data_IF_580671096328
#
_entry.id   IF_580671096328
#
_cell.length_a   1.000
_cell.length_b   1.000
_cell.length_c   1.000
_cell.angle_alpha   90.00
_cell.angle_beta   90.00
_cell.angle_gamma   90.00
#
_symmetry.space_group_name_H-M   'P 1'
#
loop_
_entity.id
_entity.type
_entity.pdbx_description
1 polymer ?
#
# COMPACT_ATOMS: atom_id res chain seq x y z
N UNK A 1 -21.22 -32.40 53.26
CA UNK A 1 -21.34 -32.48 51.31
C UNK A 1 -21.69 -31.18 51.10
N UNK A 2 -22.33 -30.50 51.84
CA UNK A 2 -22.98 -28.95 51.57
C UNK A 2 -22.00 -27.92 52.26
N UNK A 3 -20.96 -28.02 52.94
CA UNK A 3 -19.76 -26.83 53.27
C UNK A 3 -19.01 -26.80 52.70
N UNK A 4 -18.64 -28.06 51.78
CA UNK A 4 -17.85 -27.25 50.39
C UNK A 4 -18.07 -26.53 49.88
N UNK A 5 -19.31 -26.49 48.86
CA UNK A 5 -19.69 -26.38 48.26
C UNK A 5 -20.00 -24.50 48.03
N UNK A 6 -20.49 -23.99 49.35
CA UNK A 6 -20.24 -22.53 49.72
C UNK A 6 -18.81 -21.69 50.29
N UNK A 7 -17.98 -22.72 50.54
CA UNK A 7 -16.38 -22.50 50.70
C UNK A 7 -16.21 -22.39 48.94
N UNK A 8 -16.26 -22.98 48.15
CA UNK A 8 -16.03 -22.67 46.72
C UNK A 8 -16.34 -21.44 46.12
N UNK A 9 -17.80 -21.08 46.12
CA UNK A 9 -18.43 -20.07 45.75
C UNK A 9 -17.70 -18.36 46.53
N UNK A 10 -17.87 -18.75 47.68
CA UNK A 10 -16.94 -17.86 48.29
C UNK A 10 -15.90 -17.77 47.86
N UNK A 11 -14.67 -18.52 47.65
CA UNK A 11 -13.58 -18.42 46.89
C UNK A 11 -13.06 -17.85 45.85
N UNK A 12 -14.82 -18.12 44.88
CA UNK A 12 -14.57 -17.66 43.55
C UNK A 12 -14.70 -16.27 43.29
N UNK A 13 -15.77 -16.18 44.13
CA UNK A 13 -16.21 -14.83 44.48
C UNK A 13 -15.37 -13.62 45.02
N UNK A 14 -14.43 -14.22 46.04
CA UNK A 14 -13.22 -13.44 46.73
C UNK A 14 -12.44 -13.25 44.90
N UNK A 15 -11.93 -14.15 44.73
CA UNK A 15 -10.92 -14.09 43.81
C UNK A 15 -11.29 -13.10 42.68
N UNK A 16 -12.65 -13.07 42.41
CA UNK A 16 -13.38 -12.40 41.07
C UNK A 16 -13.15 -10.74 41.13
N UNK A 17 -13.64 -10.66 42.64
CA UNK A 17 -13.63 -9.18 43.22
C UNK A 17 -12.14 -8.68 43.46
N UNK A 18 -11.02 -9.79 43.81
CA UNK A 18 -9.96 -9.25 43.74
C UNK A 18 -9.21 -8.71 42.35
N UNK A 19 -9.81 -9.86 41.54
CA UNK A 19 -9.43 -9.45 39.62
C UNK A 19 -10.02 -8.09 39.68
N UNK A 20 -11.33 -7.68 39.58
CA UNK A 20 -11.93 -6.55 39.26
C UNK A 20 -11.33 -5.57 40.08
N UNK A 21 -10.45 -5.48 41.00
CA UNK A 21 -9.85 -4.48 41.84
C UNK A 21 -8.50 -4.41 41.45
N UNK A 22 -7.69 -5.53 40.81
CA UNK A 22 -6.57 -5.13 40.15
C UNK A 22 -6.55 -4.35 38.63
N UNK A 23 -7.89 -5.08 37.61
CA UNK A 23 -7.93 -4.57 36.82
C UNK A 23 -8.27 -2.61 36.75
N UNK A 24 -9.03 -3.02 37.80
CA UNK A 24 -9.40 -1.02 38.12
C UNK A 24 -7.81 -0.53 38.45
N UNK A 25 -6.48 -0.84 38.93
CA UNK A 25 -5.43 -0.43 39.34
C UNK A 25 -5.07 -0.20 38.09
N UNK A 26 -4.81 -0.90 36.94
CA UNK A 26 -3.80 -1.13 35.55
C UNK A 26 -4.20 0.87 35.31
N UNK A 27 -2.97 1.03 35.23
CA UNK A 27 -3.05 2.39 34.45
C UNK A 27 -3.44 2.00 33.09
N UNK A 28 -5.09 2.99 33.28
CA UNK A 28 -5.66 2.91 31.71
C UNK A 28 -4.53 3.80 31.02
N UNK A 29 -3.85 3.88 29.71
CA UNK A 29 -2.71 4.27 29.27
C UNK A 29 -3.85 5.12 28.25
N UNK A 30 -3.80 6.45 28.16
CA UNK A 30 -4.74 7.09 27.83
C UNK A 30 -5.35 6.73 25.95
N UNK A 31 -6.02 6.08 26.16
CA UNK A 31 -6.40 5.52 24.60
C UNK A 31 -7.69 6.25 23.79
N UNK A 32 -7.54 7.49 23.97
CA UNK A 32 -8.18 8.56 23.16
C UNK A 32 -8.10 8.61 21.92
N UNK A 33 -6.75 8.33 21.70
CA UNK A 33 -6.35 7.81 19.88
C UNK A 33 -6.86 7.22 19.06
N UNK A 34 -7.06 5.88 19.57
CA UNK A 34 -7.63 4.70 18.80
C UNK A 34 -8.65 4.09 18.10
N UNK A 35 -9.81 4.98 19.07
CA UNK A 35 -11.16 4.64 19.27
C UNK A 35 -11.61 2.92 19.85
N UNK A 36 -10.75 2.41 20.29
CA UNK A 36 -10.93 1.03 20.79
C UNK A 36 -11.03 1.25 22.15
N UNK A 37 -12.13 0.52 22.48
CA UNK A 37 -12.97 0.61 23.67
C UNK A 37 -12.47 0.35 24.75
N UNK A 38 -12.30 0.82 26.04
CA UNK A 38 -11.56 0.22 27.29
C UNK A 38 -12.29 -0.83 28.18
N UNK A 39 -13.53 -0.73 27.80
CA UNK A 39 -14.58 -1.95 28.45
C UNK A 39 -14.99 -2.75 27.87
N UNK A 40 -14.33 -3.40 27.18
CA UNK A 40 -14.39 -4.77 26.24
C UNK A 40 -14.33 -6.06 27.40
N UNK A 41 -14.73 -7.06 27.02
CA UNK A 41 -14.54 -8.44 27.56
C UNK A 41 -12.80 -8.66 27.93
N UNK A 42 -12.12 -8.64 26.60
CA UNK A 42 -10.87 -8.11 26.45
C UNK A 42 -9.93 -6.95 26.45
N UNK A 43 -8.77 -7.00 27.51
CA UNK A 43 -8.16 -5.58 27.63
C UNK A 43 -7.91 -5.02 26.34
N UNK A 44 -8.37 -4.13 26.32
CA UNK A 44 -7.83 -3.31 24.97
C UNK A 44 -6.28 -2.84 23.90
N UNK A 45 -5.36 -3.46 24.97
CA UNK A 45 -4.03 -3.64 25.31
C UNK A 45 -4.02 -5.01 24.06
N UNK A 46 -4.21 -5.89 24.32
CA UNK A 46 -4.44 -7.48 23.86
C UNK A 46 -5.02 -7.31 22.57
N UNK A 47 -6.74 -6.60 23.08
CA UNK A 47 -6.90 -6.18 21.36
C UNK A 47 -6.44 -5.69 20.78
N UNK A 48 -5.53 -4.36 21.10
CA UNK A 48 -4.91 -3.70 19.76
C UNK A 48 -3.91 -4.99 19.16
N UNK A 49 -2.78 -5.49 19.86
CA UNK A 49 -2.17 -6.61 19.38
C UNK A 49 -2.39 -7.52 18.57
N UNK A 50 -3.66 -8.36 19.14
CA UNK A 50 -4.28 -8.86 17.93
C UNK A 50 -4.74 -8.31 16.78
N UNK A 51 -5.41 -7.03 16.69
CA UNK A 51 -5.59 -6.00 15.72
C UNK A 51 -5.10 -6.00 14.88
N UNK A 52 -3.04 -5.83 15.46
CA UNK A 52 -2.38 -5.42 14.44
C UNK A 52 -1.35 -6.79 14.41
N UNK A 53 -1.88 -7.60 14.51
CA UNK A 53 -1.02 -9.23 14.42
C UNK A 53 -2.16 -10.03 13.02
N UNK A 54 -3.65 -9.04 12.67
CA UNK A 54 -4.66 -10.13 12.13
C UNK A 54 -3.77 -8.84 10.91
N UNK A 55 -3.59 -7.50 10.99
CA UNK A 55 -2.86 -7.19 9.62
C UNK A 55 -1.55 -7.43 9.24
N UNK A 56 -1.08 -8.72 9.68
CA UNK A 56 0.29 -9.42 10.23
C UNK A 56 1.50 -8.67 10.59
N UNK A 57 0.95 -7.28 11.46
CA UNK A 57 2.30 -6.80 11.74
C UNK A 57 3.13 -7.34 12.41
N UNK A 58 4.38 -7.47 12.71
CA UNK A 58 5.88 -8.19 13.21
C UNK A 58 5.69 -9.71 12.95
N UNK A 59 4.95 -9.84 11.84
CA UNK A 59 5.27 -11.13 10.79
C UNK A 59 6.27 -11.29 10.16
N UNK A 60 7.34 -11.35 10.94
CA UNK A 60 8.71 -11.84 9.66
C UNK A 60 8.57 -12.01 8.27
N UNK A 61 9.45 -11.23 6.99
CA UNK A 61 9.38 -11.13 5.56
C UNK A 61 8.88 -12.26 5.01
N UNK A 62 10.12 -13.91 5.50
CA UNK A 62 10.20 -14.98 5.17
C UNK A 62 8.99 -15.40 5.06
N UNK A 63 7.98 -15.38 6.51
CA UNK A 63 6.33 -15.86 6.36
C UNK A 63 5.55 -15.48 5.51
N UNK A 64 5.46 -14.16 5.16
CA UNK A 64 4.51 -13.72 4.08
C UNK A 64 5.25 -14.04 2.50
N UNK A 65 6.26 -13.82 2.15
CA UNK A 65 6.53 -14.70 1.62
C UNK A 65 7.94 -15.22 1.55
N UNK A 66 7.64 -16.58 1.03
CA UNK A 66 8.55 -17.55 1.32
C UNK A 66 9.83 -17.92 0.25
N UNK A 67 9.49 -17.66 -0.66
CA UNK A 67 10.15 -17.44 -1.75
C UNK A 67 10.35 -15.89 -2.43
N UNK A 68 11.69 -15.54 -2.97
CA UNK A 68 11.90 -14.24 -3.39
C UNK A 68 11.56 -14.21 -5.22
N UNK A 69 11.45 -15.63 -5.41
CA UNK A 69 10.45 -15.16 -6.90
C UNK A 69 8.85 -15.20 -7.10
N UNK A 70 8.36 -16.01 -6.04
CA UNK A 70 6.99 -15.15 -5.60
C UNK A 70 7.06 -13.59 -5.96
N UNK A 71 8.13 -12.95 -5.87
CA UNK A 71 7.56 -11.51 -6.38
C UNK A 71 9.47 -10.86 -6.74
N UNK A 72 9.85 -11.38 -8.42
CA UNK A 72 10.41 -11.02 -9.10
C UNK A 72 10.47 -9.43 -9.25
N UNK A 73 12.21 -9.22 -9.99
CA UNK A 73 12.22 -7.61 -9.56
C UNK A 73 11.17 -6.73 -10.84
N UNK A 74 11.00 -5.77 -10.22
CA UNK A 74 9.90 -4.99 -11.08
C UNK A 74 8.30 -5.53 -11.45
N UNK A 75 8.04 -6.21 -10.02
CA UNK A 75 6.30 -7.00 -10.12
C UNK A 75 5.75 -6.52 -9.34
N UNK A 76 4.56 -6.01 -9.36
CA UNK A 76 3.39 -6.27 -8.01
C UNK A 76 2.39 -7.01 -8.21
N UNK A 77 2.10 -7.95 -7.62
CA UNK A 77 0.90 -8.78 -6.98
C UNK A 77 0.14 -8.70 -6.37
N UNK A 78 -1.07 -9.11 -6.74
CA UNK A 78 -2.43 -8.63 -6.13
C UNK A 78 -2.83 -10.14 -5.16
N UNK A 79 -3.48 -9.91 -3.76
CA UNK A 79 -3.86 -11.28 -3.04
C UNK A 79 -4.92 -10.55 -2.64
N UNK A 80 -5.59 -11.66 -1.68
CA UNK A 80 -6.61 -11.83 -1.06
C UNK A 80 -5.91 -12.73 0.50
N UNK A 81 -6.36 -11.57 1.62
CA UNK A 81 -6.06 -12.49 3.13
C UNK A 81 -7.54 -13.17 3.48
N UNK A 82 -6.78 -14.49 3.61
CA UNK A 82 -7.34 -15.10 4.27
C UNK A 82 -7.87 -15.04 5.57
N UNK A 83 -9.25 -14.75 6.09
CA UNK A 83 -9.40 -14.29 7.64
C UNK A 83 -9.23 -15.69 8.20
N UNK A 84 -9.45 -16.90 7.93
CA UNK A 84 -9.53 -18.15 8.45
C UNK A 84 -7.85 -18.56 9.14
N UNK A 85 -6.49 -17.92 8.40
CA UNK A 85 -5.87 -17.86 8.32
C UNK A 85 -5.15 -16.94 9.65
N UNK A 86 -5.64 -15.83 9.30
CA UNK A 86 -5.39 -14.88 10.59
C UNK A 86 -6.22 -15.14 11.83
N UNK A 87 -7.18 -15.42 11.57
CA UNK A 87 -8.06 -15.95 13.00
C UNK A 87 -7.44 -17.13 13.67
N UNK A 88 -6.86 -17.92 12.87
CA UNK A 88 -5.56 -19.10 13.58
C UNK A 88 -4.47 -18.61 14.32
N UNK A 89 -4.37 -17.73 13.33
CA UNK A 89 -2.56 -16.41 13.74
C UNK A 89 -2.92 -16.29 15.14
N UNK A 90 -4.31 -15.56 15.37
CA UNK A 90 -4.57 -14.99 16.62
C UNK A 90 -4.69 -15.98 17.64
N UNK A 91 -5.42 -17.33 17.29
CA UNK A 91 -5.92 -18.35 18.03
C UNK A 91 -4.43 -18.90 19.26
N UNK A 92 -3.61 -19.11 17.96
CA UNK A 92 -2.32 -19.56 18.13
C UNK A 92 -1.38 -18.53 19.41
N UNK A 93 -1.87 -17.69 18.87
CA UNK A 93 -0.97 -16.06 19.74
C UNK A 93 -1.80 -16.52 21.46
N UNK A 94 -3.10 -16.78 21.52
CA UNK A 94 -3.71 -16.41 22.68
C UNK A 94 -3.25 -18.13 23.08
N UNK A 95 -3.13 -18.53 22.67
CA UNK A 95 -2.76 -20.60 23.11
C UNK A 95 -1.87 -20.58 23.72
N UNK A 96 -0.69 -19.52 23.82
CA UNK A 96 0.77 -19.54 24.49
C UNK A 96 0.11 -19.35 26.49
N UNK A 97 -1.42 -18.04 26.96
CA UNK A 97 -1.56 -18.23 27.88
C UNK A 97 -2.07 -19.28 28.57
N UNK A 98 -2.48 -20.22 27.53
CA UNK A 98 -3.23 -21.65 28.46
C UNK A 98 -2.50 -22.61 28.64
N UNK A 99 -2.19 -22.59 30.19
CA UNK A 99 -1.10 -24.21 30.90
C UNK A 99 -2.19 -24.69 31.18
N UNK A 100 -3.78 -25.23 30.72
CA UNK A 100 -4.22 -26.74 31.36
C UNK A 100 -5.08 -26.62 30.09
N UNK A 101 -5.91 -27.28 30.44
CA UNK A 101 -7.34 -27.91 29.63
C UNK A 101 -8.61 -27.13 30.49
N UNK A 102 -9.18 -26.59 31.61
CA UNK A 102 -9.67 -25.70 31.76
C UNK A 102 -9.60 -24.41 30.98
N UNK A 103 -8.24 -24.06 30.87
CA UNK A 103 -8.26 -22.62 30.90
C UNK A 103 -8.51 -22.42 28.96
N UNK A 104 -8.00 -23.62 28.38
CA UNK A 104 -8.68 -24.01 26.87
C UNK A 104 -10.01 -24.42 26.72
N UNK A 105 -10.99 -24.74 27.06
CA UNK A 105 -12.01 -24.57 27.29
C UNK A 105 -12.55 -22.84 27.47
N UNK A 106 -12.23 -22.72 28.61
CA UNK A 106 -12.58 -21.25 28.91
C UNK A 106 -12.56 -20.02 27.65
N UNK A 107 -10.87 -20.20 27.42
CA UNK A 107 -10.59 -19.36 25.94
C UNK A 107 -11.42 -19.77 25.11
N UNK A 108 -11.75 -20.98 24.37
CA UNK A 108 -12.76 -21.50 23.84
C UNK A 108 -13.66 -20.77 23.31
N UNK A 109 -14.89 -20.69 24.64
CA UNK A 109 -16.02 -19.82 24.58
C UNK A 109 -15.78 -18.99 24.55
N UNK A 110 -15.12 -17.79 25.05
CA UNK A 110 -14.53 -16.38 24.41
C UNK A 110 -14.22 -16.16 23.06
N UNK A 111 -13.79 -17.20 22.15
CA UNK A 111 -12.88 -16.82 20.66
C UNK A 111 -13.55 -16.27 20.00
N UNK A 112 -15.23 -15.97 20.17
CA UNK A 112 -16.30 -15.06 19.30
C UNK A 112 -16.40 -13.72 19.80
N UNK A 113 -16.32 -13.65 21.09
CA UNK A 113 -16.15 -12.21 21.61
C UNK A 113 -14.95 -12.14 20.69
N UNK A 114 -13.59 -12.19 21.78
CA UNK A 114 -12.47 -11.91 21.17
C UNK A 114 -12.06 -11.58 19.74
N UNK A 115 -12.46 -12.44 18.99
CA UNK A 115 -12.96 -12.16 17.42
C UNK A 115 -13.68 -11.10 17.01
N UNK A 116 -14.80 -10.98 17.58
CA UNK A 116 -15.61 -9.93 17.32
C UNK A 116 -15.00 -8.52 17.52
N UNK A 117 -14.24 -8.26 18.53
CA UNK A 117 -13.79 -6.98 19.44
C UNK A 117 -12.74 -7.07 18.39
N UNK A 118 -11.79 -8.04 18.38
CA UNK A 118 -10.76 -7.84 17.61
C UNK A 118 -10.57 -7.29 15.79
N UNK A 119 -12.17 -8.00 14.90
CA UNK A 119 -12.60 -7.37 13.56
C UNK A 119 -12.77 -5.80 13.75
N UNK A 120 -13.29 -5.33 15.03
CA UNK A 120 -13.22 -4.05 15.06
C UNK A 120 -12.29 -3.34 15.41
N UNK A 121 -11.23 -3.63 15.93
CA UNK A 121 -10.04 -2.84 16.20
C UNK A 121 -9.41 -2.87 15.23
N UNK A 122 -9.19 -4.13 14.56
CA UNK A 122 -8.53 -4.02 13.16
C UNK A 122 -8.63 -2.64 12.18
N UNK A 123 -9.50 -2.60 11.95
CA UNK A 123 -10.32 -1.28 11.25
C UNK A 123 -10.31 -0.04 11.86
N UNK A 124 -9.15 -0.12 13.02
CA UNK A 124 -9.16 0.92 13.68
C UNK A 124 -7.46 1.74 14.10
N UNK A 125 -6.76 0.61 14.05
CA UNK A 125 -5.19 0.64 13.96
C UNK A 125 -4.51 2.04 13.08
N UNK A 126 -5.34 2.31 11.96
CA UNK A 126 -4.90 3.41 11.54
C UNK A 126 -5.42 4.70 11.53
N UNK A 127 -6.56 4.77 12.03
CA UNK A 127 -7.33 6.00 12.12
C UNK A 127 -6.53 6.92 12.85
N UNK A 128 -5.75 7.84 12.04
CA UNK A 128 -5.60 9.33 12.40
C UNK A 128 -6.94 10.38 12.28
N UNK A 129 -7.61 10.36 13.19
CA UNK A 129 -8.63 12.02 13.15
C UNK A 129 -9.81 11.18 12.45
N UNK A 130 -11.25 11.55 12.83
CA UNK A 130 -12.33 12.13 13.12
C UNK A 130 -13.33 11.77 11.39
N UNK A 131 -12.13 11.52 10.38
CA UNK A 131 -12.62 11.91 8.99
C UNK A 131 -13.27 10.46 8.05
N UNK A 132 -13.05 9.02 8.53
CA UNK A 132 -12.95 7.73 8.04
C UNK A 132 -14.54 7.62 7.92
N UNK A 133 -15.19 7.88 6.64
CA UNK A 133 -16.51 7.45 6.64
C UNK A 133 -17.22 6.13 7.34
N UNK A 134 -18.34 6.38 7.85
CA UNK A 134 -18.78 5.18 8.96
C UNK A 134 -19.30 3.87 8.17
N UNK A 135 -19.09 3.77 6.78
CA UNK A 135 -19.27 2.29 6.22
C UNK A 135 -18.27 2.35 5.01
N UNK A 136 -17.94 1.04 5.02
CA UNK A 136 -17.37 0.85 3.29
C UNK A 136 -17.40 1.53 2.50
N UNK A 137 -16.96 1.21 1.35
CA UNK A 137 -17.01 1.33 -0.31
C UNK A 137 -18.12 0.62 -0.71
N UNK A 138 -18.67 -0.81 0.18
CA UNK A 138 -20.03 -0.84 -0.20
C UNK A 138 -21.19 -0.62 0.63
N UNK A 139 -21.26 0.51 1.58
CA UNK A 139 -22.10 0.76 2.04
C UNK A 139 -22.48 -0.31 3.35
N UNK A 140 -21.93 -1.10 3.85
CA UNK A 140 -20.83 -1.81 5.13
C UNK A 140 -21.13 -1.05 6.83
N UNK A 141 -21.60 -1.04 7.19
CA UNK A 141 -20.54 -0.33 8.53
C UNK A 141 -19.36 -0.93 8.92
N UNK A 142 -18.31 -0.05 9.04
CA UNK A 142 -17.13 0.01 9.34
C UNK A 142 -17.47 -1.35 10.99
N UNK A 143 -16.37 -2.35 10.53
CA UNK A 143 -16.56 -3.87 11.72
C UNK A 143 -17.26 -5.21 10.98
N UNK A 144 -17.97 -4.69 10.06
CA UNK A 144 -19.14 -6.26 9.38
C UNK A 144 -18.34 -7.13 8.86
N UNK A 145 -17.10 -6.63 8.83
CA UNK A 145 -16.47 -8.25 8.51
C UNK A 145 -16.06 -8.56 7.03
N UNK A 146 -15.55 -7.48 5.87
CA UNK A 146 -15.47 -7.65 4.65
C UNK A 146 -14.17 -8.48 4.42
N UNK A 147 -14.18 -8.40 3.38
CA UNK A 147 -13.30 -9.11 2.69
C UNK A 147 -11.79 -7.65 2.75
N UNK A 148 -10.67 -8.31 3.07
CA UNK A 148 -9.06 -8.05 3.33
C UNK A 148 -8.37 -8.31 1.73
N UNK A 149 -8.14 -7.08 0.67
CA UNK A 149 -7.33 -7.04 -0.52
C UNK A 149 -5.82 -6.63 0.07
N UNK A 150 -4.96 -7.26 -1.03
CA UNK A 150 -3.34 -6.23 -0.71
C UNK A 150 -2.77 -6.67 -1.74
N UNK A 151 -1.37 -6.14 -1.52
CA UNK A 151 -0.43 -6.29 -2.56
C UNK A 151 0.83 -6.33 -2.14
N UNK A 152 1.56 -6.97 -2.80
CA UNK A 152 3.22 -7.09 -2.38
C UNK A 152 4.03 -6.47 -3.89
N UNK A 153 4.69 -5.10 -3.92
CA UNK A 153 5.21 -4.54 -4.67
C UNK A 153 7.00 -4.83 -4.80
N UNK A 154 7.41 -5.45 -5.70
CA UNK A 154 8.99 -5.23 -5.55
C UNK A 154 9.47 -4.17 -6.56
N UNK A 155 9.62 -2.96 -6.36
CA UNK A 155 10.74 -1.83 -7.65
C UNK A 155 11.19 -1.35 -7.01
N UNK A 156 11.97 -0.86 -7.72
CA UNK A 156 13.19 0.48 -7.77
C UNK A 156 12.19 1.62 -7.57
N UNK A 157 11.43 1.71 -7.48
CA UNK A 157 10.00 3.14 -7.07
C UNK A 157 10.31 2.86 -5.61
N UNK A 158 10.28 2.18 -5.12
CA UNK A 158 9.75 1.85 -3.72
C UNK A 158 11.11 2.14 -2.67
N UNK A 159 12.54 1.48 -3.75
CA UNK A 159 13.99 2.07 -2.87
C UNK A 159 13.90 3.81 -3.43
N UNK A 160 14.12 3.70 -4.56
CA UNK A 160 13.83 5.09 -5.08
C UNK A 160 13.00 6.42 -4.17
N UNK A 161 11.64 5.84 -3.80
CA UNK A 161 10.83 7.01 -3.16
C UNK A 161 10.24 6.22 -1.80
N UNK A 162 11.14 7.02 -0.78
CA UNK A 162 10.21 6.04 0.40
C UNK A 162 8.93 6.72 1.10
N UNK A 163 8.68 8.00 0.27
CA UNK A 163 7.30 8.49 0.59
C UNK A 163 6.28 8.21 -0.03
N UNK A 164 6.71 7.20 -0.94
CA UNK A 164 5.20 7.01 -1.93
C UNK A 164 4.01 6.78 -1.42
N UNK A 165 3.25 7.49 -1.98
CA UNK A 165 1.72 7.50 -1.80
C UNK A 165 0.81 6.34 -2.17
N UNK A 166 0.10 5.10 -1.60
CA UNK A 166 -0.74 4.49 -2.41
C UNK A 166 -2.29 4.86 -1.94
N UNK A 167 -3.00 5.20 -2.85
CA UNK A 167 -4.72 5.76 -2.99
C UNK A 167 -4.79 4.01 -3.45
N UNK A 168 -6.40 4.23 -3.31
CA UNK A 168 -7.31 2.86 -4.10
C UNK A 168 -8.65 3.03 -4.15
N UNK A 169 -9.33 2.87 -4.67
CA UNK A 169 -10.96 3.24 -4.78
C UNK A 169 -12.15 1.69 -5.58
N UNK A 170 -13.19 2.24 -5.38
CA UNK A 170 -13.88 0.97 -5.49
C UNK A 170 -14.07 0.87 -6.99
N UNK A 171 -14.35 2.13 -7.38
CA UNK A 171 -15.03 2.31 -8.97
C UNK A 171 -14.10 3.10 -10.21
N UNK A 172 -13.88 3.22 -10.69
CA UNK A 172 -13.43 4.33 -11.55
C UNK A 172 -13.95 5.25 -12.14
N UNK A 173 -14.02 6.20 -11.57
CA UNK A 173 -15.34 7.31 -11.54
C UNK A 173 -14.79 8.45 -11.93
N UNK A 174 -13.39 8.59 -11.72
CA UNK A 174 -12.19 9.95 -12.22
C UNK A 174 -11.22 9.72 -13.59
N UNK A 175 -11.06 10.40 -14.08
CA UNK A 175 -10.02 10.86 -15.69
C UNK A 175 -8.61 10.31 -14.79
N UNK A 176 -7.81 9.91 -15.55
CA UNK A 176 -6.13 9.46 -14.89
C UNK A 176 -5.47 11.12 -14.31
N UNK A 177 -5.88 12.08 -15.55
CA UNK A 177 -5.52 13.25 -15.06
C UNK A 177 -5.77 14.34 -14.11
N UNK A 178 -6.62 13.80 -14.01
CA UNK A 178 -8.07 14.40 -12.01
C UNK A 178 -6.37 15.14 -11.04
N UNK A 179 -6.50 15.99 -10.84
CA UNK A 179 -6.16 16.95 -9.46
C UNK A 179 -7.07 16.13 -8.47
N UNK A 180 -6.35 14.99 -7.50
CA UNK A 180 -6.60 14.11 -6.49
C UNK A 180 -6.75 15.53 -5.00
N UNK A 181 -7.24 15.92 -4.19
CA UNK A 181 -7.14 16.47 -2.80
C UNK A 181 -6.04 15.73 -2.20
N UNK A 182 -5.45 16.44 -1.66
CA UNK A 182 -4.87 15.52 -0.58
C UNK A 182 -5.27 14.64 0.66
N UNK A 183 -6.49 15.78 1.08
CA UNK A 183 -7.81 14.80 1.94
C UNK A 183 -8.73 14.51 0.88
N UNK A 184 -8.92 13.22 0.16
CA UNK A 184 -9.61 12.82 -0.67
C UNK A 184 -10.58 11.90 0.16
N UNK A 185 -12.02 12.52 0.65
CA UNK A 185 -12.96 12.25 1.42
C UNK A 185 -13.91 11.67 -0.09
N UNK A 186 -13.50 11.22 -0.92
CA UNK A 186 -14.35 10.00 -2.14
C UNK A 186 -14.51 9.27 -1.50
N UNK A 187 -16.31 9.08 -1.77
CA UNK A 187 -17.18 7.94 -1.65
C UNK A 187 -16.43 6.78 -1.74
N UNK A 188 -16.21 6.41 -3.19
CA UNK A 188 -15.64 5.41 -3.78
C UNK A 188 -13.94 5.22 -3.38
N UNK A 189 -13.28 5.78 -2.20
CA UNK A 189 -11.98 5.47 -1.47
C UNK A 189 -11.68 4.32 -0.86
N UNK A 190 -11.19 3.51 -1.13
CA UNK A 190 -10.80 1.99 -0.76
C UNK A 190 -10.33 2.48 0.60
N UNK A 191 -10.45 2.33 2.07
CA UNK A 191 -9.27 2.04 3.19
C UNK A 191 -8.46 1.47 3.14
N UNK A 192 -7.11 2.30 3.24
CA UNK A 192 -5.78 1.64 3.72
C UNK A 192 -5.72 1.02 5.02
N UNK A 193 -5.30 -0.29 5.21
CA UNK A 193 -4.97 -0.83 6.85
C UNK A 193 -4.07 -1.39 6.85
N UNK A 194 -3.02 -1.36 6.08
CA UNK A 194 -1.51 -1.01 6.38
C UNK A 194 -0.69 -1.11 4.81
N UNK A 195 0.48 -0.20 5.59
CA UNK A 195 1.29 0.44 4.64
C UNK A 195 2.44 0.04 4.83
N UNK A 196 3.53 -0.72 4.56
CA UNK A 196 4.85 -1.12 5.09
C UNK A 196 5.48 -1.30 4.29
N UNK A 197 6.81 -0.94 3.90
CA UNK A 197 8.33 -1.01 3.42
C UNK A 197 8.80 -2.34 3.95
N UNK A 198 8.57 -3.39 3.86
CA UNK A 198 9.35 -5.05 4.56
C UNK A 198 10.39 -4.80 4.31
N UNK A 199 10.98 -4.38 3.02
CA UNK A 199 12.72 -4.53 3.12
C UNK A 199 12.89 -2.91 1.81
N UNK A 200 14.25 -3.18 1.02
CA UNK A 200 14.46 -1.48 1.08
C UNK A 200 13.62 -1.33 -0.66
N UNK A 201 13.40 -2.33 -1.21
CA UNK A 201 12.62 -2.34 -2.71
C UNK A 201 11.47 -3.18 -2.38
N UNK A 202 10.94 -3.71 -1.08
CA UNK A 202 9.68 -4.35 -1.77
C UNK A 202 8.54 -3.65 -0.39
N UNK A 203 7.22 -3.16 -0.85
CA UNK A 203 6.43 -2.79 -0.42
C UNK A 203 5.05 -3.54 -0.09
N UNK A 204 4.04 -3.42 1.06
CA UNK A 204 3.47 -4.52 1.33
C UNK A 204 2.31 -3.47 1.76
N UNK A 205 0.66 -3.94 1.43
CA UNK A 205 -0.12 -2.98 1.03
C UNK A 205 -1.59 -3.77 1.08
N UNK A 206 -2.37 -3.46 2.64
CA UNK A 206 -3.70 -4.03 3.08
C UNK A 206 -4.22 -2.78 2.97
N UNK A 207 -5.59 -3.16 2.05
CA UNK A 207 -6.91 -3.06 1.88
C UNK A 207 -8.29 -3.60 2.30
N UNK A 208 -9.23 -2.69 3.07
CA UNK A 208 -10.40 -2.82 3.71
C UNK A 208 -11.40 -3.04 2.51
N UNK A 209 -11.12 -4.08 1.69
CA UNK A 209 -12.58 -4.43 0.42
C UNK A 209 -11.51 -4.81 -0.57
N UNK A 210 -11.96 -4.73 -1.78
CA UNK A 210 -11.58 -5.18 -2.82
C UNK A 210 -11.53 -3.77 -4.01
N UNK A 211 -10.45 -3.06 -4.12
CA UNK A 211 -10.33 -1.97 -4.89
C UNK A 211 -10.36 -2.12 -6.58
N UNK A 212 -11.49 -1.49 -7.58
CA UNK A 212 -10.96 -1.37 -8.84
C UNK A 212 -10.21 -0.52 -9.17
N UNK A 213 -9.42 0.13 -9.00
CA UNK A 213 -8.59 0.91 -9.17
C UNK A 213 -7.32 1.54 -8.04
N UNK A 214 -6.22 0.96 -8.41
CA UNK A 214 -5.41 1.24 -7.33
C UNK A 214 -4.08 2.01 -7.83
N UNK A 215 -3.90 3.18 -7.28
CA UNK A 215 -2.65 4.65 -7.98
C UNK A 215 -1.68 4.36 -7.03
N UNK A 216 -0.82 4.84 -7.48
CA UNK A 216 0.67 4.69 -7.38
C UNK A 216 1.23 6.07 -7.29
N UNK A 217 1.41 6.66 -6.48
CA UNK A 217 1.68 8.34 -6.48
C UNK A 217 3.14 8.79 -5.79
N UNK A 218 4.22 9.10 -6.49
CA UNK A 218 5.74 9.79 -6.16
C UNK A 218 5.18 10.62 -5.04
N UNK A 219 5.93 10.96 -3.90
CA UNK A 219 5.77 12.25 -3.10
C UNK A 219 5.25 13.72 -3.85
N UNK A 220 4.39 14.13 -3.36
CA UNK A 220 3.56 15.60 -3.97
C UNK A 220 5.07 16.50 -3.45
N UNK A 221 6.06 16.45 -2.90
CA UNK A 221 7.25 17.82 -2.60
C UNK A 221 8.05 17.59 -3.54
N UNK A 222 8.09 16.76 -4.87
CA UNK A 222 9.09 16.45 -5.31
C UNK A 222 8.43 16.98 -6.77
N UNK A 223 8.43 18.32 -6.81
CA UNK A 223 8.41 19.32 -7.89
C UNK A 223 9.60 19.61 -8.27
N UNK A 224 10.08 18.83 -9.75
CA UNK A 224 11.20 18.87 -10.23
C UNK A 224 12.00 19.97 -11.37
N UNK A 225 12.56 20.37 -11.82
CA UNK A 225 12.63 20.92 -13.11
C UNK A 225 13.44 19.86 -14.00
N UNK A 226 13.38 19.55 -14.88
CA UNK A 226 14.31 18.95 -15.65
C UNK A 226 13.66 17.88 -17.08
N UNK A 227 14.80 17.42 -17.64
CA UNK A 227 14.08 16.35 -19.13
C UNK A 227 13.55 15.26 -18.68
N UNK A 228 12.58 14.42 -19.65
CA UNK A 228 12.77 12.52 -19.32
C UNK A 228 13.95 12.38 -20.48
N UNK A 229 14.67 11.01 -20.44
CA UNK A 229 14.89 10.35 -21.07
C UNK A 229 13.48 9.80 -22.35
N UNK A 230 14.10 9.79 -23.52
CA UNK A 230 13.11 8.99 -24.20
C UNK A 230 13.06 7.73 -24.76
N UNK A 231 11.83 7.05 -23.96
CA UNK A 231 11.98 5.72 -23.87
C UNK A 231 11.26 4.84 -25.13
N UNK A 232 11.97 5.64 -26.11
CA UNK A 232 11.33 5.26 -27.76
C UNK A 232 13.15 5.05 -28.03
N UNK A 233 13.61 5.66 -27.79
CA UNK A 233 15.19 5.94 -28.39
C UNK A 233 15.82 4.51 -28.17
N UNK A 234 17.26 4.53 -28.71
CA UNK A 234 17.91 3.57 -28.38
C UNK A 234 19.04 4.00 -27.16
N UNK A 235 18.74 2.53 -26.50
CA UNK A 235 19.43 2.77 -25.05
C UNK A 235 21.08 3.44 -25.28
N UNK A 236 21.57 3.11 -26.25
CA UNK A 236 22.82 3.74 -26.74
C UNK A 236 23.06 5.31 -26.66
N UNK A 237 21.80 5.88 -27.40
CA UNK A 237 21.55 7.04 -27.72
C UNK A 237 20.95 7.71 -26.18
N UNK A 238 22.01 8.51 -25.76
CA UNK A 238 20.63 9.16 -24.79
C UNK A 238 20.28 10.18 -25.32
N UNK A 239 19.29 10.34 -25.49
CA UNK A 239 17.91 11.00 -26.01
C UNK A 239 17.45 11.75 -24.99
N UNK A 240 16.62 12.97 -25.12
CA UNK A 240 15.97 13.22 -23.85
C UNK A 240 14.38 14.40 -24.28
N UNK A 241 13.46 14.04 -23.62
CA UNK A 241 12.04 14.95 -24.75
C UNK A 241 11.66 15.47 -23.42
N UNK A 242 11.26 16.75 -23.38
CA UNK A 242 10.24 17.38 -22.70
C UNK A 242 8.91 17.35 -23.29
N UNK A 243 7.55 17.53 -22.54
CA UNK A 243 6.50 17.18 -22.86
C UNK A 243 5.53 18.75 -22.75
N UNK A 244 5.36 19.70 -23.27
CA UNK A 244 4.91 20.34 -24.11
C UNK A 244 3.42 21.03 -23.09
N UNK A 245 3.39 21.83 -22.42
CA UNK A 245 1.80 22.69 -21.94
C UNK A 245 1.24 23.90 -22.70
N UNK A 246 0.29 24.09 -22.09
CA UNK A 246 -0.37 25.06 -23.03
C UNK A 246 0.33 26.49 -21.92
N UNK A 247 0.90 27.26 -22.00
CA UNK A 247 1.09 28.47 -21.29
C UNK A 247 -0.11 29.08 -20.59
N UNK A 248 -1.60 29.33 -21.07
CA UNK A 248 -2.51 29.84 -20.90
C UNK A 248 -3.01 29.05 -19.99
N UNK A 249 -3.25 27.90 -20.00
CA UNK A 249 -3.80 26.94 -19.40
C UNK A 249 -2.92 25.40 -18.58
N UNK A 250 -2.05 25.84 -17.91
CA UNK A 250 -0.95 25.04 -17.44
C UNK A 250 -1.54 23.57 -16.70
N UNK A 251 -2.57 23.62 -16.29
CA UNK A 251 -3.29 23.02 -15.16
C UNK A 251 -4.13 21.70 -15.74
N UNK A 252 -4.54 22.13 -17.07
CA UNK A 252 -4.82 20.96 -18.40
C UNK A 252 -3.87 19.65 -18.50
N UNK A 253 -2.34 19.64 -17.87
CA UNK A 253 -1.90 18.51 -17.96
C UNK A 253 -1.12 18.94 -19.56
N UNK A 254 -0.68 18.02 -20.49
CA UNK A 254 0.42 18.19 -21.73
C UNK A 254 -0.45 18.59 -22.89
N UNK A 255 -0.19 19.37 -23.68
CA UNK A 255 -1.09 19.07 -25.17
C UNK A 255 -0.77 18.44 -25.99
N UNK A 256 -1.83 17.93 -26.29
CA UNK A 256 -2.54 15.86 -26.81
C UNK A 256 -2.07 16.42 -28.64
N UNK A 257 -1.48 15.76 -29.08
CA UNK A 257 -1.58 15.92 -30.57
C UNK A 257 -1.59 14.01 -31.06
N UNK A 258 -2.08 14.78 -32.45
CA UNK A 258 -2.50 13.23 -33.25
C UNK A 258 -3.68 12.23 -33.43
N UNK A 259 -4.01 11.18 -33.63
CA UNK A 259 -4.68 10.33 -33.75
C UNK A 259 -4.12 9.14 -33.66
N UNK A 260 -4.47 8.55 -31.86
CA UNK A 260 -4.57 8.74 -30.94
C UNK A 260 -4.32 10.11 -30.54
N UNK A 261 -4.98 10.90 -30.09
CA UNK A 261 -4.42 11.78 -28.84
C UNK A 261 -2.87 11.40 -27.99
N UNK A 262 -1.59 11.77 -27.95
CA UNK A 262 -0.84 11.74 -27.20
C UNK A 262 0.23 12.24 -27.25
N UNK A 263 0.57 12.71 -25.94
CA UNK A 263 1.48 14.14 -25.46
C UNK A 263 2.31 14.56 -26.50
N UNK A 264 2.43 15.64 -26.77
CA UNK A 264 3.32 15.98 -27.87
C UNK A 264 4.79 16.35 -27.14
N UNK A 265 5.41 15.64 -27.21
CA UNK A 265 6.94 15.83 -26.77
C UNK A 265 7.79 16.22 -28.10
N UNK A 266 8.64 17.17 -27.25
CA UNK A 266 9.71 17.99 -28.06
C UNK A 266 11.25 17.44 -27.43
N UNK A 267 12.23 16.88 -28.59
CA UNK A 267 13.33 16.28 -28.39
C UNK A 267 14.32 17.67 -27.32
N UNK A 268 15.08 17.38 -26.60
CA UNK A 268 15.87 18.35 -25.78
C UNK A 268 17.16 18.12 -26.66
N UNK A 269 17.81 19.25 -27.28
CA UNK A 269 18.84 19.18 -27.79
C UNK A 269 19.98 19.23 -26.85
N UNK A 270 20.98 18.02 -26.55
CA UNK A 270 22.37 18.51 -25.87
C UNK A 270 23.39 19.19 -27.00
N UNK A 271 24.69 19.87 -25.97
CA UNK A 271 25.72 20.62 -27.08
C UNK A 271 26.67 19.45 -27.55
N UNK A 272 27.17 19.99 -28.69
CA UNK A 272 28.19 18.72 -29.34
C UNK A 272 29.32 18.77 -28.29
N UNK A 273 29.99 17.59 -28.33
CA UNK A 273 31.31 17.21 -27.08
C UNK A 273 30.96 17.56 -25.67
N UNK A 274 29.73 17.87 -25.40
CA UNK A 274 29.40 18.12 -23.83
C UNK A 274 28.05 16.96 -23.64
N UNK A 275 28.05 15.70 -23.32
CA UNK A 275 26.61 15.10 -23.01
C UNK A 275 26.40 15.86 -22.03
N UNK A 276 25.03 15.66 -21.41
CA UNK A 276 24.41 16.40 -20.52
C UNK A 276 24.21 17.96 -20.16
N UNK A 277 24.52 18.44 -21.27
CA UNK A 277 24.30 20.25 -21.17
C UNK A 277 23.54 20.52 -22.53
N UNK A 278 22.55 21.73 -22.07
CA UNK A 278 21.25 21.39 -23.08
C UNK A 278 21.64 22.93 -23.71
N UNK A 279 21.70 22.27 -25.41
CA UNK A 279 21.66 23.43 -26.16
C UNK A 279 20.18 24.26 -26.08
N UNK A 280 20.07 25.39 -25.34
CA UNK A 280 19.28 26.10 -24.78
C UNK A 280 18.73 27.01 -25.98
N UNK A 281 19.73 27.30 -26.79
CA UNK A 281 19.31 28.25 -28.54
C UNK A 281 18.55 26.98 -29.02
N UNK A 282 18.75 25.99 -29.51
CA UNK A 282 18.30 24.99 -30.51
C UNK A 282 16.77 24.74 -29.93
N UNK A 283 16.80 24.68 -28.23
CA UNK A 283 15.65 24.18 -27.58
C UNK A 283 14.91 25.14 -27.60
N UNK A 284 14.97 26.68 -27.52
CA UNK A 284 14.04 27.43 -27.37
C UNK A 284 13.54 28.01 -28.79
N UNK A 285 14.44 27.71 -29.91
CA UNK A 285 13.37 27.58 -30.98
C UNK A 285 12.63 26.74 -31.63
N UNK A 286 12.95 25.19 -30.70
CA UNK A 286 11.86 24.30 -31.06
C UNK A 286 10.78 24.63 -30.35
N UNK A 287 10.75 25.42 -29.76
CA UNK A 287 9.87 25.34 -28.41
C UNK A 287 8.63 26.06 -29.18
N UNK A 288 9.55 27.82 -29.14
CA UNK A 288 8.29 28.19 -29.88
C UNK A 288 8.33 27.98 -31.77
N UNK A 289 8.59 27.22 -32.40
CA UNK A 289 8.53 26.68 -33.85
C UNK A 289 6.71 25.94 -33.58
N UNK A 290 6.22 25.48 -32.16
CA UNK A 290 5.13 25.08 -31.88
C UNK A 290 4.57 25.72 -30.95
N UNK A 291 3.72 26.39 -32.60
CA UNK A 291 2.32 27.58 -31.34
C UNK A 291 1.35 26.80 -30.81
N UNK A 292 0.81 25.74 -31.34
CA UNK A 292 0.17 25.35 -29.99
C UNK A 292 -0.17 25.51 -28.54
N UNK A 293 1.14 25.85 -28.04
CA UNK A 293 1.65 26.38 -26.69
C UNK A 293 1.08 27.38 -26.04
N UNK A 294 0.59 28.60 -27.27
CA UNK A 294 0.36 29.68 -26.99
C UNK A 294 1.97 30.42 -26.00
N UNK A 295 2.83 29.57 -26.63
CA UNK A 295 3.89 30.71 -25.96
C UNK A 295 4.02 31.86 -27.43
N UNK A 296 4.80 32.92 -26.44
CA UNK A 296 4.78 34.43 -27.53
C UNK A 296 6.23 33.86 -29.08
N UNK A 297 6.31 34.99 -29.04
CA UNK A 297 7.86 35.16 -30.25
C UNK A 297 9.17 34.81 -29.61
N UNK A 298 9.05 35.09 -28.65
CA UNK A 298 10.30 34.20 -27.22
C UNK A 298 9.76 33.85 -25.90
N UNK A 299 10.29 32.91 -25.90
CA UNK A 299 10.30 32.28 -24.72
C UNK A 299 10.32 32.78 -23.57
N UNK A 300 10.18 33.59 -22.73
CA UNK A 300 10.37 33.97 -21.52
C UNK A 300 10.67 32.97 -20.56
N UNK A 301 11.51 33.47 -19.22
CA UNK A 301 11.95 32.35 -18.11
C UNK A 301 11.02 31.96 -17.55
N UNK A 302 9.97 32.61 -17.56
CA UNK A 302 8.80 32.09 -16.93
C UNK A 302 8.09 30.35 -17.49
N UNK A 303 7.73 31.08 -18.88
CA UNK A 303 7.34 29.85 -19.64
C UNK A 303 8.38 28.61 -19.64
N UNK A 304 9.68 29.09 -20.05
CA UNK A 304 10.64 28.15 -20.41
C UNK A 304 10.68 26.83 -18.88
N UNK A 305 10.61 27.74 -17.53
CA UNK A 305 10.56 26.66 -16.96
C UNK A 305 9.53 25.77 -16.41
N UNK A 306 8.31 26.74 -16.61
CA UNK A 306 7.08 25.72 -17.07
C UNK A 306 6.96 24.31 -17.95
N UNK A 307 7.65 24.37 -19.28
CA UNK A 307 7.57 23.69 -19.67
C UNK A 307 8.63 22.78 -19.38
N UNK A 308 9.60 22.96 -18.52
CA UNK A 308 10.65 22.09 -17.55
C UNK A 308 9.73 21.59 -16.75
N UNK A 309 8.74 21.54 -15.83
CA UNK A 309 8.22 21.48 -15.00
C UNK A 309 7.85 19.61 -14.82
N UNK A 310 8.72 18.86 -13.82
CA UNK A 310 8.46 17.49 -13.76
C UNK A 310 7.47 16.99 -12.76
N UNK A 311 6.33 16.59 -12.47
CA UNK A 311 5.60 16.60 -11.90
C UNK A 311 5.49 15.08 -11.49
N UNK A 312 5.32 14.65 -9.94
CA UNK A 312 5.36 13.68 -9.92
C UNK A 312 4.67 12.77 -10.50
N UNK A 313 4.99 11.13 -11.10
CA UNK A 313 4.50 10.37 -11.66
C UNK A 313 3.32 9.87 -10.53
N UNK A 314 2.07 9.57 -11.88
CA UNK A 314 1.17 8.35 -10.95
C UNK A 314 1.13 7.04 -11.95
N UNK A 315 1.33 6.15 -11.19
CA UNK A 315 0.81 4.83 -11.85
C UNK A 315 -0.29 3.93 -11.46
N UNK A 316 -1.12 3.97 -12.28
CA UNK A 316 -2.81 3.63 -12.33
C UNK A 316 -2.81 2.00 -12.55
N UNK A 317 -3.70 1.37 -11.60
CA UNK A 317 -3.74 -0.30 -11.90
C UNK A 317 -5.15 -0.33 -12.01
N UNK A 318 -5.72 -1.58 -12.56
CA UNK A 318 -7.17 -1.63 -12.93
C UNK A 318 -7.93 -0.65 -13.79
N UNK A 319 -7.30 -0.73 -14.48
CA UNK A 319 -8.26 0.42 -15.93
C UNK A 319 -8.73 -0.47 -16.29
N UNK A 320 -10.11 -1.11 -16.83
CA UNK A 320 -10.76 -2.19 -17.39
C UNK A 320 -10.73 -1.67 -19.11
N UNK A 321 -11.24 -0.50 -19.24
CA UNK A 321 -10.79 -0.21 -20.48
C UNK A 321 -9.61 0.14 -21.78
N UNK A 322 -8.37 -0.70 -20.74
CA UNK A 322 -7.12 -0.27 -21.33
C UNK A 322 -6.70 -1.60 -22.74
N UNK A 323 -7.83 -2.27 -22.66
CA UNK A 323 -8.36 -3.67 -24.08
C UNK A 323 -6.62 -4.79 -23.78
N UNK A 324 -5.75 -4.15 -22.96
CA UNK A 324 -4.95 -5.14 -22.29
C UNK A 324 -5.79 -5.75 -20.73
N UNK A 325 -5.91 -7.31 -21.10
CA UNK A 325 -5.81 -8.10 -20.25
C UNK A 325 -4.86 -8.78 -19.77
N UNK A 326 -3.88 -7.93 -18.50
CA UNK A 326 -2.69 -8.38 -18.13
C UNK A 326 -3.11 -9.75 -17.94
N UNK A 327 -1.86 -10.55 -18.33
CA UNK A 327 -1.96 -12.07 -17.85
C UNK A 327 -1.46 -11.90 -16.15
N UNK A 328 -2.80 -12.28 -15.19
CA UNK A 328 -2.87 -12.42 -13.87
C UNK A 328 -1.59 -13.56 -13.35
N UNK A 329 -0.58 -13.05 -13.67
CA UNK A 329 0.69 -13.58 -13.59
C UNK A 329 0.31 -14.53 -11.63
N UNK A 330 0.11 -15.81 -11.78
CA UNK A 330 -0.16 -16.29 -10.77
C UNK A 330 0.74 -15.87 -9.45
N UNK A 331 0.95 -16.07 -8.13
CA UNK A 331 2.02 -16.60 -7.10
C UNK A 331 2.24 -17.65 -7.48
N UNK A 332 3.17 -17.97 -8.27
CA UNK A 332 3.16 -18.84 -9.11
C UNK A 332 5.24 -19.40 -8.80
N UNK A 333 6.46 -19.86 -8.21
CA UNK A 333 7.41 -19.77 -8.36
C UNK A 333 7.70 -20.83 -9.88
N UNK A 334 8.54 -20.03 -10.39
CA UNK A 334 9.06 -19.81 -11.93
C UNK A 334 9.83 -21.33 -11.33
N UNK A 335 10.54 -21.50 -11.00
CA UNK A 335 11.30 -22.90 -11.00
C UNK A 335 10.78 -24.10 -10.25
N UNK A 336 10.52 -25.49 -11.02
CA UNK A 336 10.18 -27.10 -10.83
C UNK A 336 11.18 -27.44 -9.95
N UNK A 337 10.24 -27.84 -8.94
CA UNK A 337 11.58 -28.66 -8.02
C UNK A 337 12.85 -30.04 -8.33
N UNK A 338 12.31 -30.07 -9.89
CA UNK A 338 13.25 -30.84 -10.34
C UNK A 338 14.73 -30.15 -10.76
N UNK A 339 14.20 -28.67 -11.10
CA UNK A 339 15.11 -27.73 -11.60
C UNK A 339 16.44 -27.75 -10.08
N UNK A 340 15.76 -27.59 -9.01
CA UNK A 340 16.45 -27.26 -7.64
C UNK A 340 17.43 -28.70 -7.39
N UNK A 341 16.67 -29.62 -7.66
CA UNK A 341 17.58 -30.99 -7.54
C UNK A 341 18.47 -30.72 -8.02
N UNK A 342 18.67 -30.36 -9.61
CA UNK A 342 19.97 -30.27 -10.58
C UNK A 342 20.43 -28.98 -9.93
N UNK A 343 19.99 -28.48 -9.43
CA UNK A 343 21.29 -27.60 -9.05
C UNK A 343 21.95 -27.27 -7.50
N UNK A 344 21.38 -28.46 -6.86
CA UNK A 344 21.93 -29.21 -5.35
C UNK A 344 22.93 -29.94 -5.64
N UNK A 345 22.03 -31.36 -6.70
CA UNK A 345 23.72 -31.80 -6.75
C UNK A 345 24.82 -31.58 -7.84
N UNK A 346 24.17 -30.50 -8.37
CA UNK A 346 25.56 -29.42 -8.92
C UNK A 346 26.51 -28.83 -7.86
N UNK A 347 25.69 -28.02 -7.49
CA UNK A 347 26.26 -27.70 -6.16
C UNK A 347 27.49 -28.46 -4.90
N UNK A 348 26.59 -29.51 -4.81
CA UNK A 348 27.29 -30.82 -3.84
C UNK A 348 28.34 -31.59 -4.58
N UNK A 349 28.51 -31.53 -6.07
CA UNK A 349 29.60 -31.66 -6.93
C UNK A 349 30.78 -30.85 -6.74
N UNK A 350 30.08 -29.58 -6.84
CA UNK A 350 31.32 -28.86 -7.19
C UNK A 350 31.93 -28.40 -5.69
N UNK A 351 31.13 -28.51 -4.34
CA UNK A 351 31.72 -28.11 -3.14
C UNK A 351 32.40 -29.32 -2.40
N UNK A 352 32.11 -30.43 -3.22
CA UNK A 352 33.03 -31.68 -2.67
C UNK A 352 32.90 -32.19 -1.61
N UNK A 353 30.92 -32.40 -1.58
CA UNK A 353 31.06 -34.02 -0.69
C UNK A 353 30.91 -35.18 -0.95
#
# INVERSE_FOLDING_TARGET
>A
MELTGKLYAQAMNATLNTMAATLAQVPRGEGVEDGIAPGGVVPAEIVRAMARLRLLEGVPFSYLVPDAELIPTETIRFFYLDRNATDALVQGALSVGTVNAADRAQLAELYDVVRNETDRAERLVRMKDSDAPAVDAQGRPIGAGGPISGFVLRSRLVSGWPGLHVRAYSTDTLPDDRTIPEMDTSQDRVRLLRMERLAPAVLFVLFDGVPAVVHLEEPRSGIQFGVRLDDVADPRQQSAVITVRDVQDPNKGPIKVGNPPRPKKIPVPFRNGSPGVINMAKLNRDLVDFTADHMGDKVDSAEFAMQMLRFPLRQVFGKPDAGQVFSVDAFAPTIMIGALTARFELAARVLGT
#
